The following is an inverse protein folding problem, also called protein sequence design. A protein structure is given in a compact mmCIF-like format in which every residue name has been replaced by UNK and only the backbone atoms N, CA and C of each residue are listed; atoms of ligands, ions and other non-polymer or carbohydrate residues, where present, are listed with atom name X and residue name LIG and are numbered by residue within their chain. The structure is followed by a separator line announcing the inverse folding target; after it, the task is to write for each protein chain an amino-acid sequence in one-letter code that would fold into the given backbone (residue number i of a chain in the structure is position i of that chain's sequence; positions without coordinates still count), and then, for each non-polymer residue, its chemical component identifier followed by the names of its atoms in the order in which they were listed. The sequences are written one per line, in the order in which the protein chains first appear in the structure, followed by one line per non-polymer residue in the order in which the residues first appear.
data_IF_847008829094
#
_entry.id   IF_847008829094
#
_cell.length_a   1.000
_cell.length_b   1.000
_cell.length_c   1.000
_cell.angle_alpha   90.00
_cell.angle_beta   90.00
_cell.angle_gamma   90.00
#
_symmetry.space_group_name_H-M   'P 1'
#
loop_
_entity.id
_entity.type
_entity.pdbx_description
1 polymer ?
#
# COMPACT_ATOMS: atom_id res chain seq x y z
N UNK A 1 18.87 -15.62 -20.86
CA UNK A 1 18.23 -14.31 -20.66
C UNK A 1 17.11 -14.63 -20.30
N UNK A 2 16.27 -15.09 -19.44
CA UNK A 2 14.98 -15.16 -19.19
C UNK A 2 14.12 -14.06 -19.58
N UNK A 3 13.58 -13.88 -20.44
CA UNK A 3 12.53 -12.99 -20.86
C UNK A 3 11.55 -12.75 -19.54
N UNK A 4 11.67 -11.05 -19.35
CA UNK A 4 10.99 -10.47 -18.33
C UNK A 4 9.13 -10.77 -19.13
N UNK A 5 8.56 -11.76 -18.41
CA UNK A 5 6.97 -11.77 -18.43
C UNK A 5 6.24 -10.57 -18.46
N UNK A 6 6.18 -10.24 -19.54
CA UNK A 6 5.38 -8.49 -19.30
C UNK A 6 3.96 -9.32 -18.62
N UNK A 7 3.22 -8.43 -17.33
CA UNK A 7 2.68 -8.41 -16.81
C UNK A 7 0.61 -8.62 -17.78
N UNK A 8 -0.27 -9.38 -17.53
CA UNK A 8 -0.84 -9.72 -18.35
C UNK A 8 -1.64 -8.47 -18.93
N UNK A 9 -2.04 -7.39 -17.78
CA UNK A 9 -2.98 -6.27 -18.15
C UNK A 9 -2.52 -5.29 -17.76
N UNK A 10 -2.62 -3.88 -18.37
CA UNK A 10 -2.00 -2.84 -17.73
C UNK A 10 -3.40 -2.18 -17.14
N UNK A 11 -3.13 -1.50 -16.05
CA UNK A 11 -3.79 -1.01 -15.12
C UNK A 11 -5.17 -0.45 -16.02
N UNK A 12 -6.25 -0.79 -16.09
CA UNK A 12 -7.29 -0.06 -16.40
C UNK A 12 -7.79 1.53 -16.27
N UNK A 13 -6.41 1.55 -15.00
CA UNK A 13 -6.73 3.10 -14.02
C UNK A 13 -5.45 4.06 -14.78
N UNK A 14 -5.76 5.26 -15.27
CA UNK A 14 -4.63 6.18 -14.86
C UNK A 14 -4.29 6.63 -13.60
N UNK A 15 -2.64 5.84 -13.71
CA UNK A 15 -2.24 6.59 -12.42
C UNK A 15 -2.24 8.10 -11.73
N UNK A 16 -2.58 8.89 -12.88
CA UNK A 16 -2.38 10.61 -12.51
C UNK A 16 -3.72 10.90 -13.82
N UNK A 17 -4.47 11.60 -12.74
CA UNK A 17 -5.27 12.03 -13.53
C UNK A 17 -5.44 13.86 -13.31
N UNK A 18 -5.00 14.57 -14.57
CA UNK A 18 -5.01 16.14 -14.43
C UNK A 18 -4.04 16.67 -13.27
N UNK A 19 -2.93 15.84 -12.85
CA UNK A 19 -1.38 15.70 -12.41
C UNK A 19 -1.83 15.68 -10.68
N UNK A 20 -3.27 15.18 -10.50
CA UNK A 20 -3.33 14.45 -9.57
C UNK A 20 -3.32 13.00 -8.98
N UNK A 21 -3.13 12.24 -7.66
CA UNK A 21 -3.53 10.82 -8.15
C UNK A 21 -4.93 10.46 -8.47
N UNK A 22 -5.12 9.14 -8.68
CA UNK A 22 -6.34 8.92 -8.97
C UNK A 22 -7.04 8.01 -7.90
N UNK A 23 -8.08 8.72 -7.23
CA UNK A 23 -8.34 8.22 -5.80
C UNK A 23 -9.81 8.45 -5.87
N UNK A 24 -10.59 8.43 -7.10
CA UNK A 24 -11.96 8.35 -7.24
C UNK A 24 -12.30 8.06 -8.90
N UNK A 25 -13.55 7.51 -9.07
CA UNK A 25 -14.48 7.83 -10.44
C UNK A 25 -13.90 6.66 -11.16
N UNK A 26 -14.15 5.30 -10.02
CA UNK A 26 -14.23 4.28 -10.67
C UNK A 26 -14.47 2.99 -9.79
N UNK A 27 -15.76 3.83 -8.89
CA UNK A 27 -16.42 2.86 -7.88
C UNK A 27 -16.83 1.57 -7.62
N UNK A 28 -17.35 1.25 -9.05
CA UNK A 28 -18.39 -0.04 -9.31
C UNK A 28 -17.15 -0.84 -9.35
N UNK A 29 -16.28 -0.82 -10.16
CA UNK A 29 -14.63 -1.92 -10.68
C UNK A 29 -14.06 -1.66 -9.59
N UNK A 30 -13.88 -0.59 -8.18
CA UNK A 30 -13.45 -1.04 -7.00
C UNK A 30 -13.75 -2.16 -6.44
N UNK A 31 -15.10 -1.40 -6.36
CA UNK A 31 -15.75 -2.34 -5.19
C UNK A 31 -16.37 -3.97 -5.93
N UNK A 32 -16.65 -3.78 -7.17
CA UNK A 32 -16.22 -5.33 -7.35
C UNK A 32 -15.01 -6.17 -7.00
N UNK A 33 -13.59 -5.53 -6.96
CA UNK A 33 -12.14 -5.94 -6.96
C UNK A 33 -12.13 -6.67 -5.09
N UNK A 34 -12.86 -5.87 -4.77
CA UNK A 34 -11.96 -5.79 -3.16
C UNK A 34 -13.58 -6.94 -2.15
N UNK A 35 -14.47 -6.94 -2.87
CA UNK A 35 -15.87 -7.62 -2.06
C UNK A 35 -15.32 -8.90 -3.10
N UNK A 36 -15.10 -9.47 -3.67
CA UNK A 36 -14.88 -10.75 -4.26
C UNK A 36 -14.51 -11.71 -3.21
N UNK A 37 -15.36 -12.93 -3.37
CA UNK A 37 -15.05 -13.75 -2.70
C UNK A 37 -14.28 -15.34 -2.94
N UNK A 38 -13.12 -14.68 -3.91
CA UNK A 38 -12.53 -15.58 -4.49
C UNK A 38 -10.89 -16.17 -3.92
N UNK A 39 -11.18 -17.53 -3.36
CA UNK A 39 -9.84 -17.58 -3.21
C UNK A 39 -8.55 -17.36 -3.30
N UNK A 40 -7.48 -16.24 -2.72
CA UNK A 40 -6.70 -15.81 -3.12
C UNK A 40 -5.31 -16.46 -3.60
N UNK A 41 -4.40 -16.94 -2.56
CA UNK A 41 -3.65 -18.01 -2.25
C UNK A 41 -3.60 -19.48 -2.26
N UNK A 42 -5.38 -19.88 -1.67
CA UNK A 42 -5.33 -21.27 -1.87
C UNK A 42 -5.19 -22.42 -2.94
N UNK A 43 -5.40 -21.81 -3.90
CA UNK A 43 -5.10 -22.67 -5.39
C UNK A 43 -3.21 -22.94 -5.32
N UNK A 44 -2.43 -22.17 -4.89
CA UNK A 44 -0.77 -21.83 -5.12
C UNK A 44 -0.54 -21.76 -4.22
N UNK A 45 -0.95 -21.92 -2.57
CA UNK A 45 0.14 -21.96 -1.66
C UNK A 45 0.75 -23.38 -1.31
N UNK A 46 2.00 -23.43 -1.07
CA UNK A 46 2.85 -24.03 -0.72
C UNK A 46 2.72 -24.91 1.11
N UNK A 47 1.75 -23.85 1.40
CA UNK A 47 1.85 -24.19 3.01
C UNK A 47 0.45 -25.48 3.21
N UNK A 48 0.51 -26.17 4.12
CA UNK A 48 -0.14 -26.91 4.53
C UNK A 48 -0.44 -27.15 6.40
N UNK A 49 -2.18 -26.27 6.41
CA UNK A 49 -2.08 -26.10 7.90
C UNK A 49 -2.16 -27.09 8.81
N UNK A 50 -2.29 -28.39 8.64
CA UNK A 50 -2.27 -29.74 9.26
C UNK A 50 -0.79 -29.45 10.00
N UNK A 51 0.37 -28.83 9.30
CA UNK A 51 1.56 -29.07 9.96
C UNK A 51 1.67 -27.61 11.01
N UNK A 52 1.20 -27.09 10.34
CA UNK A 52 1.25 -25.67 10.90
C UNK A 52 1.18 -25.56 12.58
N UNK A 53 2.11 -25.66 13.80
CA UNK A 53 1.99 -25.95 15.29
C UNK A 53 1.59 -24.12 15.77
N UNK A 54 1.73 -23.18 15.33
CA UNK A 54 2.50 -22.07 15.49
C UNK A 54 2.24 -20.76 14.31
N UNK A 55 1.58 -19.41 15.06
CA UNK A 55 2.29 -18.29 13.52
C UNK A 55 2.32 -17.45 13.93
N UNK A 56 3.65 -16.87 13.44
CA UNK A 56 3.97 -15.31 13.85
C UNK A 56 3.89 -14.29 12.28
N UNK A 57 3.52 -13.54 12.64
CA UNK A 57 3.29 -12.22 11.12
C UNK A 57 3.94 -11.38 12.14
N UNK A 58 4.68 -10.43 10.62
CA UNK A 58 5.29 -8.97 10.68
C UNK A 58 4.98 -8.27 9.65
N UNK A 59 4.23 -7.60 9.94
CA UNK A 59 2.98 -6.38 9.50
C UNK A 59 4.87 -4.78 9.60
N UNK A 60 4.84 -4.27 8.03
CA UNK A 60 5.73 -3.19 7.89
C UNK A 60 4.44 -2.07 8.23
N UNK A 61 4.43 -1.08 8.82
CA UNK A 61 3.84 0.22 8.27
C UNK A 61 4.42 1.35 8.18
N UNK A 62 4.33 1.84 6.79
CA UNK A 62 4.76 2.77 6.15
C UNK A 62 3.85 4.15 5.92
N UNK A 63 4.70 5.21 6.52
CA UNK A 63 3.53 6.41 6.50
C UNK A 63 5.10 7.71 6.12
N UNK A 64 4.35 8.86 5.57
CA UNK A 64 5.02 10.21 5.15
C UNK A 64 4.05 10.74 5.55
N UNK A 65 3.93 12.06 6.09
CA UNK A 65 2.79 12.77 6.18
C UNK A 65 3.07 13.85 4.63
N UNK A 66 2.12 14.42 4.05
CA UNK A 66 2.40 15.96 3.15
C UNK A 66 2.59 16.87 3.60
N UNK A 67 3.25 17.54 3.34
CA UNK A 67 3.51 19.29 3.96
C UNK A 67 3.28 20.38 3.36
N UNK A 68 3.21 21.66 3.18
CA UNK A 68 3.40 22.84 2.84
C UNK A 68 4.75 23.46 2.70
N UNK A 69 5.41 22.87 2.16
CA UNK A 69 7.23 23.02 2.63
C UNK A 69 7.53 22.90 0.82
N UNK A 70 6.74 22.73 0.30
CA UNK A 70 7.29 23.42 -1.52
C UNK A 70 7.99 24.82 -1.42
N UNK A 71 8.47 24.86 -2.63
CA UNK A 71 9.79 26.53 -2.50
C UNK A 71 8.58 27.42 -2.46
N UNK A 72 7.44 26.94 -2.84
CA UNK A 72 6.11 28.60 -2.99
C UNK A 72 5.22 27.97 -2.25
N UNK A 73 5.12 26.92 -1.52
CA UNK A 73 3.81 26.31 -0.52
C UNK A 73 3.34 25.39 -1.37
N UNK A 74 3.82 24.67 -1.92
CA UNK A 74 3.12 23.57 -2.78
C UNK A 74 3.47 22.60 -1.51
N UNK A 75 2.19 21.38 -1.62
CA UNK A 75 2.20 19.97 -1.07
C UNK A 75 3.00 19.34 -1.22
N UNK A 76 4.14 18.90 -0.93
CA UNK A 76 4.90 18.02 -1.09
C UNK A 76 5.32 16.81 0.36
N UNK A 77 5.95 15.87 -0.02
CA UNK A 77 5.92 14.45 0.44
C UNK A 77 6.64 15.33 1.66
N UNK A 78 6.88 14.97 3.06
CA UNK A 78 7.88 15.09 3.79
C UNK A 78 9.05 15.07 3.76
N UNK A 79 9.30 13.53 2.71
CA UNK A 79 10.66 12.59 2.64
C UNK A 79 11.11 13.84 1.55
N UNK A 80 10.50 14.59 0.35
CA UNK A 80 10.96 15.38 -0.32
C UNK A 80 11.49 16.63 0.46
N UNK A 81 11.09 17.01 1.37
CA UNK A 81 11.57 18.03 2.32
C UNK A 81 12.56 17.70 2.94
N UNK A 82 12.67 16.61 3.21
CA UNK A 82 14.18 16.36 3.94
C UNK A 82 15.13 15.68 2.91
N UNK A 83 15.15 15.11 1.81
CA UNK A 83 16.01 15.32 0.50
C UNK A 83 16.30 16.61 0.36
N UNK A 84 15.91 17.86 0.57
CA UNK A 84 15.80 19.29 0.02
C UNK A 84 16.71 20.05 1.23
N UNK A 85 16.69 19.51 2.53
CA UNK A 85 17.22 20.44 3.38
C UNK A 85 18.05 19.00 4.23
N UNK A 86 18.84 18.70 3.83
CA UNK A 86 19.55 16.64 4.90
C UNK A 86 20.59 17.63 6.08
N UNK A 87 20.54 18.95 6.17
CA UNK A 87 21.54 19.37 7.85
C UNK A 87 20.09 19.93 8.43
N UNK A 88 18.95 19.83 8.26
CA UNK A 88 18.00 19.94 9.46
C UNK A 88 17.37 18.91 9.98
N UNK A 89 17.85 18.99 11.34
CA UNK A 89 17.07 17.85 12.37
C UNK A 89 17.69 16.55 11.78
N UNK A 90 16.37 15.54 12.26
CA UNK A 90 16.78 14.24 11.74
C UNK A 90 16.76 14.32 9.95
N UNK A 91 16.52 14.97 9.30
CA UNK A 91 16.63 14.89 7.45
C UNK A 91 17.77 14.03 6.47
N UNK A 92 18.29 14.02 7.30
CA UNK A 92 19.94 13.01 6.96
C UNK A 92 19.71 11.77 7.04
N UNK A 93 18.43 11.45 7.78
CA UNK A 93 18.05 10.02 7.49
C UNK A 93 17.23 9.78 6.52
N UNK A 94 16.98 10.63 5.39
CA UNK A 94 16.13 10.37 4.26
C UNK A 94 16.60 9.23 3.03
N UNK A 95 17.73 9.41 3.07
CA UNK A 95 18.17 8.02 2.41
C UNK A 95 17.91 6.78 2.88
N UNK A 96 17.74 6.98 4.13
CA UNK A 96 17.65 5.33 5.23
C UNK A 96 16.05 5.02 4.94
N UNK A 97 15.13 5.85 5.39
CA UNK A 97 13.74 6.24 4.87
C UNK A 97 13.39 5.09 3.37
N UNK A 98 13.71 5.94 2.51
CA UNK A 98 13.67 5.55 1.15
C UNK A 98 13.75 4.16 0.55
N UNK A 99 14.91 3.82 1.16
CA UNK A 99 15.39 2.37 1.23
C UNK A 99 14.40 1.23 1.84
N UNK A 100 14.24 1.86 3.10
CA UNK A 100 13.04 1.00 4.05
C UNK A 100 12.06 0.64 3.26
N UNK A 101 11.07 1.90 2.11
CA UNK A 101 10.14 1.75 1.53
C UNK A 101 10.40 0.61 0.26
N UNK A 102 11.58 0.48 0.00
CA UNK A 102 12.31 -0.70 -1.10
C UNK A 102 12.52 -1.69 -0.94
N UNK A 103 13.23 -1.69 0.57
CA UNK A 103 14.16 -2.97 0.84
C UNK A 103 13.19 -4.38 0.61
N UNK A 104 12.31 -4.43 0.95
CA UNK A 104 11.27 -5.61 0.47
C UNK A 104 11.16 -5.95 -0.66
N UNK A 105 11.54 -5.48 -1.66
CA UNK A 105 11.57 -5.79 -3.04
C UNK A 105 13.09 -6.52 -3.44
N UNK A 106 14.14 -6.01 -2.29
CA UNK A 106 15.20 -6.66 -2.53
C UNK A 106 15.20 -7.85 -1.61
N UNK A 107 15.18 -8.16 -0.48
CA UNK A 107 15.21 -8.90 0.58
C UNK A 107 13.81 -10.34 -0.15
N UNK A 108 12.96 -9.93 -0.39
CA UNK A 108 11.91 -11.18 -0.74
C UNK A 108 12.59 -11.90 -1.65
N UNK A 109 13.08 -11.53 -2.55
CA UNK A 109 13.61 -12.39 -4.18
C UNK A 109 15.02 -12.84 -3.60
N UNK A 110 16.02 -12.31 -3.09
CA UNK A 110 17.06 -12.68 -2.44
C UNK A 110 16.72 -13.94 -1.36
N UNK A 111 15.66 -14.25 -0.08
CA UNK A 111 15.32 -14.90 0.73
C UNK A 111 14.97 -16.21 -0.24
N UNK A 112 14.23 -16.12 -1.13
CA UNK A 112 13.27 -16.72 -2.34
C UNK A 112 14.66 -17.90 -3.10
N UNK A 113 15.44 -16.50 -3.38
CA UNK A 113 16.69 -17.99 -4.02
C UNK A 113 17.59 -18.42 -3.24
N UNK A 114 17.44 -18.12 -2.16
CA UNK A 114 18.16 -18.72 -0.72
C UNK A 114 17.77 -19.93 -0.64
N UNK A 115 16.08 -20.57 -1.23
CA UNK A 115 15.45 -21.51 -0.36
C UNK A 115 14.62 -21.25 0.05
N UNK A 116 14.26 -19.98 1.09
CA UNK A 116 13.60 -19.98 2.10
C UNK A 116 11.92 -18.91 1.58
N UNK A 117 11.30 -19.36 2.11
CA UNK A 117 9.58 -18.93 2.17
C UNK A 117 9.29 -17.63 3.40
N UNK A 118 9.71 -17.01 2.66
CA UNK A 118 8.67 -15.75 3.46
C UNK A 118 7.91 -15.17 3.45
N UNK A 119 7.44 -14.93 4.55
CA UNK A 119 5.90 -13.91 4.28
C UNK A 119 5.92 -12.76 5.46
N UNK A 120 4.95 -11.71 4.42
CA UNK A 120 5.27 -10.40 5.44
C UNK A 120 3.81 -9.48 4.90
N UNK A 121 3.55 -8.55 6.36
CA UNK A 121 2.26 -7.65 5.50
C UNK A 121 3.13 -6.49 5.64
N UNK A 122 2.48 -5.84 4.51
CA UNK A 122 3.07 -4.53 3.72
C UNK A 122 1.84 -3.48 3.90
N UNK A 123 2.02 -2.01 4.39
CA UNK A 123 1.49 -0.86 4.86
C UNK A 123 1.79 0.06 4.59
N UNK A 124 1.00 0.93 3.49
CA UNK A 124 1.30 1.60 2.68
C UNK A 124 0.35 2.55 2.66
N UNK A 125 0.43 3.75 3.55
CA UNK A 125 -0.54 5.24 3.20
C UNK A 125 -0.07 5.93 1.57
N UNK A 126 -1.90 5.80 1.32
CA UNK A 126 -1.75 6.75 0.04
C UNK A 126 -0.70 7.75 -0.05
N UNK A 127 -1.10 8.67 0.78
CA UNK A 127 -0.02 10.04 1.12
C UNK A 127 1.64 9.85 0.50
N UNK A 128 1.86 8.66 1.25
CA UNK A 128 3.55 8.32 1.07
C UNK A 128 3.80 7.69 -0.55
N UNK A 129 2.48 6.98 -0.88
CA UNK A 129 2.72 6.44 -2.61
C UNK A 129 2.52 7.49 -3.32
N UNK A 130 1.89 8.85 -2.85
CA UNK A 130 1.66 9.37 -3.71
C UNK A 130 2.99 10.38 -3.56
N UNK A 131 3.47 10.76 -2.62
CA UNK A 131 4.66 11.22 -1.97
C UNK A 131 5.82 11.37 -3.09
N UNK A 132 6.28 9.55 -3.38
CA UNK A 132 7.06 8.76 -3.58
C UNK A 132 7.05 9.03 -5.09
N UNK A 133 5.59 9.07 -5.91
CA UNK A 133 5.20 9.36 -7.14
C UNK A 133 5.82 10.61 -7.48
N UNK A 134 5.40 11.71 -7.25
CA UNK A 134 5.49 13.79 -7.03
C UNK A 134 7.55 13.21 -7.06
N UNK A 135 8.10 12.72 -6.13
CA UNK A 135 9.81 12.55 -5.81
C UNK A 135 10.40 11.88 -7.35
N UNK A 136 9.36 10.99 -8.12
CA UNK A 136 9.87 10.22 -9.27
C UNK A 136 10.60 8.91 -8.96
N UNK A 137 10.02 8.63 -7.73
CA UNK A 137 11.09 7.33 -7.27
C UNK A 137 10.43 5.67 -7.74
N UNK A 138 11.18 5.85 -9.00
CA UNK A 138 10.58 4.81 -9.75
C UNK A 138 11.56 3.91 -9.18
N UNK A 139 12.52 3.84 -8.77
CA UNK A 139 13.57 2.87 -8.39
C UNK A 139 12.41 2.17 -7.25
N UNK A 140 11.71 3.18 -6.29
CA UNK A 140 10.95 2.34 -5.23
C UNK A 140 10.06 1.70 -5.87
N UNK A 141 9.21 2.13 -6.88
CA UNK A 141 8.02 1.53 -7.44
C UNK A 141 8.06 0.20 -8.20
N UNK A 142 9.46 0.36 -9.11
CA UNK A 142 9.67 -0.84 -9.32
C UNK A 142 10.12 -1.88 -8.48
N UNK A 143 10.71 -2.19 -7.72
CA UNK A 143 10.67 -3.05 -7.05
C UNK A 143 9.12 -3.48 -6.01
N UNK A 144 8.74 -2.59 -5.52
CA UNK A 144 7.51 -2.72 -5.44
C UNK A 144 6.21 -3.52 -6.27
N UNK A 145 6.50 -3.29 -7.37
CA UNK A 145 5.87 -3.45 -8.10
C UNK A 145 5.98 -5.30 -8.50
N UNK A 146 7.59 -5.19 -8.62
CA UNK A 146 7.93 -6.72 -8.72
C UNK A 146 7.55 -7.71 -7.64
N UNK A 147 7.60 -7.31 -6.52
CA UNK A 147 6.89 -8.40 -5.17
C UNK A 147 5.48 -8.33 -5.13
N UNK A 148 4.66 -7.51 -5.63
CA UNK A 148 3.14 -7.07 -5.67
C UNK A 148 2.60 -7.75 -7.04
N UNK A 149 3.24 -7.60 -8.11
CA UNK A 149 2.60 -8.33 -9.36
C UNK A 149 3.02 -9.55 -10.20
N UNK A 150 4.77 -9.94 -9.93
CA UNK A 150 4.84 -11.52 -10.38
C UNK A 150 4.39 -12.09 -9.58
N UNK A 151 3.69 -13.47 -10.04
CA UNK A 151 3.49 -14.57 -9.44
C UNK A 151 4.52 -15.49 -8.44
N UNK A 152 5.63 -15.26 -9.00
CA UNK A 152 6.38 -15.61 -7.67
C UNK A 152 6.75 -15.27 -6.75
N UNK A 153 6.43 -14.22 -6.25
CA UNK A 153 6.65 -12.99 -5.27
C UNK A 153 5.42 -13.29 -4.79
N UNK A 154 4.36 -12.91 -5.31
CA UNK A 154 2.65 -12.58 -4.67
C UNK A 154 2.34 -13.48 -3.46
N UNK A 155 2.88 -14.88 -3.08
CA UNK A 155 2.35 -15.42 -1.83
C UNK A 155 3.19 -15.28 -0.58
N UNK A 156 4.02 -14.23 -1.26
CA UNK A 156 5.33 -14.00 -0.18
C UNK A 156 4.83 -12.12 0.97
N UNK A 157 4.29 -11.88 -0.39
CA UNK A 157 3.74 -10.23 0.34
C UNK A 157 1.84 -10.37 0.32
N UNK A 158 1.43 -9.84 1.72
CA UNK A 158 0.19 -9.68 2.17
C UNK A 158 -0.10 -7.97 1.88
N UNK A 159 -0.41 -7.16 1.39
CA UNK A 159 -1.08 -6.11 1.22
C UNK A 159 -2.02 -6.00 2.08
N UNK A 160 -1.57 -4.90 3.10
CA UNK A 160 -2.83 -4.56 4.14
C UNK A 160 -3.62 -2.68 3.51
N UNK A 161 -4.84 -2.97 3.44
CA UNK A 161 -5.62 -1.61 3.02
C UNK A 161 -5.40 -0.92 4.20
N UNK A 162 -5.33 0.42 3.89
CA UNK A 162 -5.27 1.90 4.94
C UNK A 162 -6.09 2.47 4.80
N UNK A 163 -6.27 3.93 5.41
CA UNK A 163 -6.47 5.18 4.90
C UNK A 163 -5.65 5.84 4.28
N UNK A 164 -6.10 6.74 3.15
CA UNK A 164 -5.56 6.93 2.01
C UNK A 164 -4.30 8.23 3.04
N UNK A 165 -4.73 9.24 3.75
CA UNK A 165 -3.81 10.44 4.05
C UNK A 165 -3.24 9.72 5.52
N UNK A 166 -3.20 8.38 5.90
CA UNK A 166 -3.45 8.00 7.28
C UNK A 166 -4.30 8.81 8.46
N UNK A 167 -5.38 8.88 7.91
CA UNK A 167 -6.60 9.55 8.64
C UNK A 167 -6.86 8.38 10.10
N UNK A 168 -6.94 8.92 11.21
CA UNK A 168 -6.88 8.56 12.33
C UNK A 168 -8.74 8.57 12.32
N UNK A 169 -8.67 6.99 12.49
CA UNK A 169 -10.54 6.92 12.24
C UNK A 169 -11.05 7.88 13.54
N UNK A 170 -11.05 7.65 15.08
CA UNK A 170 -11.75 8.21 15.55
C UNK A 170 -11.76 9.73 15.54
N UNK A 171 -11.03 10.42 14.93
CA UNK A 171 -11.23 11.36 14.70
C UNK A 171 -11.20 12.31 12.82
N UNK A 172 -11.88 11.45 12.42
CA UNK A 172 -12.27 11.36 10.90
C UNK A 172 -13.47 11.46 11.10
N UNK A 173 -13.84 12.49 10.56
CA UNK A 173 -15.72 12.55 10.11
C UNK A 173 -16.08 11.48 9.25
N UNK A 174 -17.29 11.32 10.34
CA UNK A 174 -18.12 9.97 9.54
C UNK A 174 -17.93 9.48 8.15
N UNK A 175 -18.52 10.82 7.68
CA UNK A 175 -18.42 10.66 5.88
C UNK A 175 -17.07 10.15 5.12
N UNK A 176 -16.38 11.23 5.38
CA UNK A 176 -14.80 10.94 5.47
C UNK A 176 -14.46 9.64 5.76
N UNK A 177 -14.54 8.68 6.10
CA UNK A 177 -14.27 7.40 6.92
C UNK A 177 -14.06 6.49 5.15
N UNK A 178 -14.84 6.63 4.75
CA UNK A 178 -15.41 5.70 3.29
C UNK A 178 -14.55 5.98 2.36
N UNK A 179 -14.51 7.79 2.51
CA UNK A 179 -13.58 8.24 1.36
C UNK A 179 -12.56 7.99 0.98
N UNK A 180 -11.95 7.62 2.28
CA UNK A 180 -9.94 7.48 2.63
C UNK A 180 -9.57 6.45 2.59
N UNK A 181 -11.07 5.21 2.57
CA UNK A 181 -10.65 3.97 2.07
C UNK A 181 -10.78 3.61 0.94
N UNK A 182 -11.57 3.87 -0.03
CA UNK A 182 -12.00 4.32 -1.59
C UNK A 182 -11.00 4.91 -2.32
N UNK A 183 -10.30 6.32 -1.67
CA UNK A 183 -9.38 7.08 -2.38
C UNK A 183 -7.87 5.98 -2.44
N UNK A 184 -7.73 4.91 -0.89
CA UNK A 184 -6.56 4.28 -0.67
C UNK A 184 -6.52 3.01 -2.10
N UNK A 185 -7.65 2.78 -2.23
CA UNK A 185 -8.17 1.55 -2.86
C UNK A 185 -7.97 1.71 -4.40
N UNK A 186 -8.45 2.81 -4.85
CA UNK A 186 -8.27 3.15 -6.56
C UNK A 186 -6.60 4.11 -6.53
N UNK A 187 -6.17 4.51 -5.41
CA UNK A 187 -4.86 4.89 -6.31
C UNK A 187 -3.72 3.71 -5.68
N UNK A 188 -4.40 2.55 -5.07
CA UNK A 188 -3.80 1.22 -4.93
C UNK A 188 -3.51 0.46 -6.41
N UNK A 189 -5.47 0.51 -6.94
CA UNK A 189 -5.25 -0.18 -7.91
C UNK A 189 -4.53 0.57 -9.55
N UNK A 190 -4.32 1.72 -9.15
CA UNK A 190 -3.88 2.57 -10.26
C UNK A 190 -2.31 2.05 -10.48
N UNK A 191 -1.50 1.67 -9.27
CA UNK A 191 -0.18 1.61 -9.10
C UNK A 191 0.28 0.64 -9.33
N UNK A 192 -0.30 -0.84 -9.07
CA UNK A 192 -0.36 -2.05 -8.84
C UNK A 192 -1.49 -2.90 -9.85
N UNK A 193 -2.24 -2.27 -10.01
CA UNK A 193 -3.39 -3.13 -10.64
C UNK A 193 -4.26 -3.87 -10.42
N UNK A 194 -5.65 -3.69 -10.69
CA UNK A 194 -7.12 -4.07 -9.85
C UNK A 194 -6.64 -5.68 -9.50
N UNK A 195 -5.95 -6.87 -10.14
CA UNK A 195 -5.74 -7.99 -10.10
C UNK A 195 -4.77 -7.89 -8.35
N UNK A 196 -4.27 -7.06 -8.23
CA UNK A 196 -3.00 -6.52 -7.20
C UNK A 196 -4.51 -6.57 -6.06
N UNK A 197 -5.14 -5.50 -6.11
CA UNK A 197 -5.99 -5.12 -5.35
C UNK A 197 -7.30 -5.97 -5.20
N UNK A 198 -7.35 -6.91 -5.48
CA UNK A 198 -8.54 -8.10 -5.35
C UNK A 198 -7.52 -9.06 -4.01
N UNK A 199 -6.55 -8.92 -4.10
CA UNK A 199 -5.91 -10.01 -2.78
C UNK A 199 -5.88 -8.63 -1.70
N UNK A 200 -5.75 -8.03 -1.59
CA UNK A 200 -5.97 -6.68 -0.24
C UNK A 200 -7.09 -7.12 0.58
N UNK A 201 -7.18 -8.43 1.75
CA UNK A 201 -8.21 -8.64 2.64
C UNK A 201 -8.08 -8.21 3.99
N UNK A 202 -6.97 -7.90 4.33
CA UNK A 202 -6.76 -7.13 5.51
C UNK A 202 -6.36 -5.41 5.52
N UNK A 203 -6.65 -4.92 6.73
CA UNK A 203 -6.41 -3.64 7.22
C UNK A 203 -6.44 -3.04 8.35
N UNK A 204 -5.07 -1.93 8.20
CA UNK A 204 -4.12 -1.60 9.09
C UNK A 204 -4.79 0.07 9.61
N UNK A 205 -5.40 -0.19 10.52
CA UNK A 205 -5.98 1.20 11.15
C UNK A 205 -5.07 2.35 11.42
N UNK A 206 -5.01 3.35 10.67
CA UNK A 206 -3.59 4.09 11.18
C UNK A 206 -3.84 4.35 12.93
N UNK A 207 -2.80 4.31 13.62
CA UNK A 207 -2.23 4.30 14.77
C UNK A 207 -3.01 3.29 16.09
N UNK A 208 -3.56 2.04 14.95
CA UNK A 208 -4.05 0.88 15.53
C UNK A 208 -5.37 1.74 16.12
N UNK A 209 -6.06 2.91 16.09
CA UNK A 209 -7.28 3.18 17.11
C UNK A 209 -8.39 3.06 16.68
N UNK A 210 -8.97 2.31 17.18
CA UNK A 210 -10.54 1.56 16.87
C UNK A 210 -11.65 3.14 17.46
N UNK A 211 -12.69 3.57 16.76
CA UNK A 211 -13.13 4.42 17.28
C UNK A 211 -14.22 3.97 18.83
N UNK A 212 -14.39 4.59 19.96
CA UNK A 212 -14.84 4.31 21.02
C UNK A 212 -16.47 4.26 20.64
N UNK A 213 -16.58 5.43 19.90
CA UNK A 213 -18.27 5.69 19.42
C UNK A 213 -19.33 5.02 18.77
N UNK A 214 -20.48 4.38 18.75
CA UNK A 214 -21.18 3.21 18.31
C UNK A 214 -21.08 3.71 16.76
N UNK A 215 -21.69 5.04 16.72
CA UNK A 215 -21.85 5.61 15.13
C UNK A 215 -21.01 5.19 14.54
N UNK A 216 -19.60 5.86 14.80
CA UNK A 216 -18.23 5.95 14.09
C UNK A 216 -17.78 4.28 13.86
N UNK A 217 -17.89 3.90 14.96
CA UNK A 217 -17.44 2.17 14.68
C UNK A 217 -18.53 1.39 14.21
N UNK A 218 -19.54 1.59 13.71
CA UNK A 218 -20.86 1.20 12.83
C UNK A 218 -20.38 1.12 11.73
N UNK A 219 -20.44 3.05 11.30
CA UNK A 219 -20.03 3.00 9.79
C UNK A 219 -18.38 2.87 9.51
N UNK A 220 -17.74 2.97 10.24
CA UNK A 220 -16.59 2.17 9.75
C UNK A 220 -16.56 0.88 9.41
N UNK A 221 -16.90 0.16 10.38
CA UNK A 221 -17.20 -1.40 10.01
C UNK A 221 -17.63 -1.57 8.80
N UNK A 222 -19.15 -1.31 8.58
CA UNK A 222 -19.83 -0.92 7.32
C UNK A 222 -18.64 -0.40 5.99
N UNK A 223 -17.98 0.76 6.02
CA UNK A 223 -17.13 0.88 5.21
C UNK A 223 -16.02 0.24 4.61
N UNK A 224 -15.56 -0.90 5.76
CA UNK A 224 -14.97 -2.09 5.46
C UNK A 224 -15.54 -3.04 4.40
N UNK A 225 -16.40 -3.39 4.63
CA UNK A 225 -17.62 -4.27 3.99
C UNK A 225 -17.86 -4.53 2.66
N UNK A 226 -17.95 -3.22 2.43
CA UNK A 226 -18.45 -2.42 1.12
C UNK A 226 -17.67 -1.77 0.16
#
# INVERSE_FOLDING_TARGET
MPAIAQSPNPSILNEINSGLPNICGSEAEISAATNSNEPVFLLTTNLRLENIQAGFACALHMHQPTIPAGANGELICNLQNMFENPNQGDNHNAGVFAWCYSRMGEFIPQLIAEGCNPRIMLDYSGNLLWGLRQMGRDDIFDNLKRITCDPQYQPHVEWLGTMWSHAVIPSTPIPDIKLQIQAWQHHFAAIFGIDALKRVKGFSPPEMHFPNHPDTLYEYIKALKE
#
